data_IF_958066147335
#
_entry.id   IF_958066147335
#
_cell.length_a   1.000
_cell.length_b   1.000
_cell.length_c   1.000
_cell.angle_alpha   90.00
_cell.angle_beta   90.00
_cell.angle_gamma   90.00
#
_symmetry.space_group_name_H-M   'P 1'
#
loop_
_entity.id
_entity.type
_entity.pdbx_description
1 polymer ?
#
# COMPACT_ATOMS: atom_id res chain seq x y z
N UNK A 1 0.82 4.34 -17.57
CA UNK A 1 0.71 5.65 -18.27
C UNK A 1 0.51 5.95 -20.11
N UNK A 2 1.52 5.90 -20.07
CA UNK A 2 1.30 5.19 -21.43
C UNK A 2 0.99 4.32 -22.31
N UNK A 3 0.66 3.17 -21.60
CA UNK A 3 -0.14 1.92 -21.98
C UNK A 3 -1.33 2.07 -21.70
N UNK A 4 -1.74 3.15 -20.79
CA UNK A 4 -3.57 3.42 -20.43
C UNK A 4 -4.13 3.49 -21.39
N UNK A 5 -2.73 5.24 -22.00
CA UNK A 5 -3.32 5.90 -23.45
C UNK A 5 -3.26 4.84 -24.39
N UNK A 6 -2.27 3.99 -24.43
CA UNK A 6 -2.69 2.99 -25.53
C UNK A 6 -3.93 2.43 -25.51
N UNK A 7 -4.44 2.14 -24.08
CA UNK A 7 -5.97 1.16 -24.38
C UNK A 7 -7.10 2.31 -24.26
N UNK A 8 -7.05 3.33 -24.81
CA UNK A 8 -7.97 4.54 -24.76
C UNK A 8 -8.07 4.89 -23.77
N UNK A 9 -7.89 4.85 -23.24
CA UNK A 9 -7.97 5.31 -21.67
C UNK A 9 -7.49 7.09 -21.66
N UNK A 10 -8.29 8.13 -21.57
CA UNK A 10 -8.64 9.09 -21.45
C UNK A 10 -8.12 9.92 -20.33
N UNK A 11 -7.13 10.19 -20.14
CA UNK A 11 -6.92 11.30 -19.01
C UNK A 11 -6.71 12.48 -19.06
N UNK A 12 -7.56 13.25 -18.12
CA UNK A 12 -8.27 14.43 -18.50
C UNK A 12 -6.84 15.37 -17.52
N UNK A 13 -6.15 16.27 -18.07
CA UNK A 13 -5.01 16.99 -18.13
C UNK A 13 -5.20 17.83 -16.14
N UNK A 14 -6.42 17.78 -15.79
CA UNK A 14 -7.00 18.61 -14.80
C UNK A 14 -6.73 17.80 -13.74
N UNK A 15 -6.67 16.46 -13.82
CA UNK A 15 -6.86 15.19 -12.92
C UNK A 15 -5.35 15.01 -12.54
N UNK A 16 -4.36 14.99 -13.46
CA UNK A 16 -2.85 14.54 -13.37
C UNK A 16 -2.18 15.19 -12.14
N UNK A 17 -2.57 16.20 -10.81
CA UNK A 17 -1.87 16.76 -9.51
C UNK A 17 -2.51 16.10 -8.85
N UNK A 18 -4.16 15.45 -9.32
CA UNK A 18 -4.45 14.79 -8.13
C UNK A 18 -4.11 12.89 -8.21
N UNK A 19 -3.82 12.72 -9.57
CA UNK A 19 -3.88 11.22 -9.74
C UNK A 19 -2.13 11.48 -9.03
N UNK A 20 -1.04 12.26 -9.50
CA UNK A 20 0.03 12.11 -8.82
C UNK A 20 0.13 12.13 -7.35
N UNK A 21 -0.90 12.77 -6.73
CA UNK A 21 -0.61 12.95 -5.10
C UNK A 21 -1.39 11.57 -4.33
N UNK A 22 -2.32 10.88 -5.33
CA UNK A 22 -2.82 9.87 -5.26
C UNK A 22 -1.46 8.37 -5.15
N UNK A 23 -0.16 8.80 -6.15
CA UNK A 23 0.40 7.79 -6.09
C UNK A 23 1.45 8.10 -5.23
N UNK A 24 1.96 9.12 -4.91
CA UNK A 24 2.41 9.54 -3.74
C UNK A 24 2.16 9.09 -2.30
N UNK A 25 0.95 9.05 -2.18
CA UNK A 25 0.46 8.58 -0.55
C UNK A 25 0.50 7.09 -0.74
N UNK A 26 0.02 6.33 -2.09
CA UNK A 26 0.22 5.27 -2.21
C UNK A 26 1.64 4.43 -1.78
N UNK A 27 2.36 5.22 -2.55
CA UNK A 27 3.99 4.90 -2.45
C UNK A 27 4.29 4.94 -0.94
N UNK A 28 3.72 6.20 -0.42
CA UNK A 28 4.50 5.95 0.77
C UNK A 28 3.78 5.07 1.99
N UNK A 29 2.70 4.81 1.99
CA UNK A 29 1.88 3.79 2.57
C UNK A 29 2.79 2.45 2.53
N UNK A 30 3.02 1.96 1.58
CA UNK A 30 3.79 0.68 0.92
C UNK A 30 5.35 0.60 1.46
N UNK A 31 6.08 2.08 1.21
CA UNK A 31 6.94 2.48 1.49
C UNK A 31 7.28 2.13 3.57
N UNK A 32 6.39 2.99 3.83
CA UNK A 32 6.17 2.97 5.50
C UNK A 32 5.95 0.99 6.00
N UNK A 33 5.41 0.23 5.23
CA UNK A 33 5.10 -1.09 5.71
C UNK A 33 6.10 -1.79 5.23
N UNK A 34 6.94 -1.35 4.41
CA UNK A 34 8.33 -2.27 4.10
C UNK A 34 9.15 -1.69 4.89
N UNK A 35 9.34 -0.59 5.58
CA UNK A 35 10.26 -0.21 6.43
C UNK A 35 10.25 -0.61 7.89
N UNK A 36 8.43 -0.91 8.35
CA UNK A 36 8.39 -1.63 9.51
C UNK A 36 8.47 -2.61 9.17
N UNK A 37 8.77 -3.48 8.15
CA UNK A 37 8.55 -5.26 8.35
C UNK A 37 10.32 -5.11 8.11
N UNK A 38 11.31 -4.48 7.94
CA UNK A 38 12.91 -3.94 8.07
C UNK A 38 13.06 -4.53 9.18
N UNK A 39 12.37 -3.80 10.17
CA UNK A 39 12.99 -3.13 11.73
C UNK A 39 12.72 -4.44 12.72
N UNK A 40 11.52 -4.86 11.83
CA UNK A 40 11.15 -6.53 12.79
C UNK A 40 11.52 -7.59 12.40
N UNK A 41 11.90 -8.14 10.96
CA UNK A 41 13.06 -9.09 10.50
C UNK A 41 14.19 -8.86 10.36
N UNK A 42 14.78 -9.58 11.09
CA UNK A 42 16.33 -9.83 11.20
C UNK A 42 17.00 -10.00 10.26
N UNK A 43 16.45 -10.86 9.12
CA UNK A 43 17.44 -12.09 8.42
C UNK A 43 16.77 -11.39 6.97
N UNK A 44 17.55 -11.10 5.90
CA UNK A 44 17.42 -10.60 4.90
C UNK A 44 16.38 -12.09 4.21
N UNK A 45 16.81 -13.18 4.45
CA UNK A 45 15.93 -13.97 3.63
C UNK A 45 14.60 -14.41 4.31
N UNK A 46 14.49 -14.14 5.24
CA UNK A 46 13.26 -14.37 5.73
C UNK A 46 12.03 -12.84 5.20
N UNK A 47 13.27 -11.54 5.33
CA UNK A 47 12.40 -10.49 5.04
C UNK A 47 11.81 -10.87 3.95
N UNK A 48 12.69 -11.01 2.87
CA UNK A 48 12.11 -11.30 1.24
C UNK A 48 11.19 -12.24 1.27
N UNK A 49 10.73 -13.30 2.03
CA UNK A 49 9.84 -14.30 2.22
C UNK A 49 8.83 -13.35 2.74
N UNK A 50 8.73 -13.18 3.86
CA UNK A 50 7.64 -12.16 4.36
C UNK A 50 7.09 -11.28 3.51
N UNK A 51 8.14 -10.38 3.13
CA UNK A 51 6.92 -9.52 1.50
C UNK A 51 6.12 -9.98 0.89
N UNK A 52 6.82 -11.16 0.67
CA UNK A 52 6.15 -11.45 -0.15
C UNK A 52 5.07 -12.42 0.00
N UNK A 53 4.81 -13.10 1.24
CA UNK A 53 3.58 -13.36 2.26
C UNK A 53 2.57 -12.27 2.58
N UNK A 54 3.16 -11.13 2.45
CA UNK A 54 2.14 -10.11 2.85
C UNK A 54 1.61 -9.53 1.77
N UNK A 55 2.71 -8.92 0.69
CA UNK A 55 2.32 -8.33 -0.56
C UNK A 55 1.48 -9.28 -1.16
N UNK A 56 1.70 -10.20 -1.40
CA UNK A 56 0.43 -11.31 -2.43
C UNK A 56 -1.17 -11.38 -1.82
N UNK A 57 -1.35 -11.96 -0.62
CA UNK A 57 -2.37 -11.74 -0.07
C UNK A 57 -3.15 -9.91 -0.29
N UNK A 58 -2.53 -9.08 -0.11
CA UNK A 58 -3.04 -7.80 -0.14
C UNK A 58 -3.63 -7.74 -1.37
N UNK A 59 -2.89 -7.41 -2.74
CA UNK A 59 -2.76 -7.62 -4.14
C UNK A 59 -3.61 -8.34 -4.50
N UNK A 60 -4.04 -9.49 -3.93
CA UNK A 60 -5.28 -10.51 -4.26
C UNK A 60 -6.40 -10.27 -3.77
N UNK A 61 -7.08 -10.01 -2.75
CA UNK A 61 -7.54 -9.30 -1.91
C UNK A 61 -8.34 -8.07 -2.32
N UNK A 62 -7.63 -7.10 -2.60
CA UNK A 62 -7.80 -5.47 -3.28
C UNK A 62 -8.38 -6.22 -4.23
N UNK A 63 -9.01 -4.57 -4.52
CA UNK A 63 -10.09 -4.45 -6.27
C UNK A 63 -9.02 -4.19 -7.15
N UNK A 64 -7.60 -4.38 -6.84
CA UNK A 64 -6.73 -3.96 -8.36
C UNK A 64 -7.33 -5.54 -9.55
N UNK A 65 -7.66 -5.83 -8.86
CA UNK A 65 -8.02 -7.08 -10.01
C UNK A 65 -9.08 -7.32 -10.23
N UNK A 66 -10.18 -6.90 -9.31
CA UNK A 66 -11.58 -7.51 -9.21
C UNK A 66 -12.48 -6.14 -8.39
N UNK A 67 -13.26 -5.10 -9.24
CA UNK A 67 -14.12 -4.41 -8.53
C UNK A 67 -14.65 -4.73 -7.29
N UNK A 68 -14.84 -3.57 -6.15
CA UNK A 68 -15.48 -4.13 -4.86
C UNK A 68 -17.27 -4.37 -5.13
N UNK A 69 -17.65 -3.66 -6.37
CA UNK A 69 -18.99 -3.84 -6.72
C UNK A 69 -19.35 -5.24 -7.11
N UNK A 70 -18.54 -5.73 -7.85
CA UNK A 70 -18.53 -7.13 -8.39
C UNK A 70 -18.46 -7.97 -7.25
N UNK A 71 -17.28 -8.22 -6.45
CA UNK A 71 -17.44 -8.79 -5.03
C UNK A 71 -18.84 -8.78 -4.21
N UNK A 72 -19.21 -7.58 -3.72
CA UNK A 72 -20.83 -7.07 -3.38
C UNK A 72 -21.85 -7.99 -4.38
N UNK A 73 -21.68 -7.95 -5.43
CA UNK A 73 -22.86 -8.96 -6.63
C UNK A 73 -22.33 -10.56 -6.45
N UNK A 74 -21.40 -10.78 -6.13
CA UNK A 74 -21.25 -12.09 -6.04
C UNK A 74 -21.54 -12.92 -4.58
N UNK A 75 -21.95 -11.97 -3.62
CA UNK A 75 -22.53 -12.56 -2.62
C UNK A 75 -21.16 -12.67 -1.63
N UNK A 76 -19.98 -12.51 -2.27
CA UNK A 76 -19.05 -12.80 -0.80
C UNK A 76 -18.41 -12.07 -0.08
N UNK A 77 -19.32 -12.02 0.82
CA UNK A 77 -19.53 -11.10 1.91
C UNK A 77 -18.39 -11.18 2.98
N UNK A 78 -17.86 -12.39 3.05
CA UNK A 78 -16.46 -12.51 4.07
C UNK A 78 -15.56 -11.66 2.76
N UNK A 79 -14.90 -11.63 1.76
CA UNK A 79 -14.56 -11.63 0.61
C UNK A 79 -14.23 -9.81 0.97
N UNK A 80 -15.16 -8.98 0.46
CA UNK A 80 -16.31 -7.71 0.69
C UNK A 80 -15.31 -7.64 1.67
N UNK A 81 -15.54 -8.04 3.21
CA UNK A 81 -15.07 -7.37 4.53
C UNK A 81 -13.62 -7.52 4.86
N UNK A 82 -12.79 -8.69 3.93
CA UNK A 82 -11.24 -8.45 4.17
C UNK A 82 -11.02 -7.65 3.15
N UNK A 83 -11.21 -7.41 2.29
CA UNK A 83 -10.77 -6.22 1.54
C UNK A 83 -11.24 -5.10 1.54
N UNK A 84 -12.09 -4.48 2.55
CA UNK A 84 -11.98 -3.16 3.20
C UNK A 84 -11.67 -3.13 4.51
N UNK A 85 -10.90 -4.25 5.14
CA UNK A 85 -9.62 -4.09 5.41
C UNK A 85 -8.17 -3.97 5.41
N UNK A 86 -8.42 -4.31 4.46
CA UNK A 86 -6.72 -4.31 3.53
C UNK A 86 -6.75 -2.94 3.35
N UNK A 87 -5.52 -2.02 3.69
CA UNK A 87 -5.09 -0.72 3.58
C UNK A 87 -4.73 -0.93 1.71
N UNK A 88 -4.28 -1.99 1.14
CA UNK A 88 -3.85 -1.39 0.02
C UNK A 88 -4.91 -1.48 -0.79
N UNK A 89 -6.22 -1.85 -0.26
CA UNK A 89 -7.67 -1.74 -1.41
C UNK A 89 -7.99 -0.45 -1.31
N UNK A 90 -7.66 0.85 -0.22
CA UNK A 90 -7.86 2.21 -0.07
C UNK A 90 -6.26 2.77 -1.07
N UNK A 91 -5.76 2.31 -1.35
CA UNK A 91 -4.39 2.81 -2.46
C UNK A 91 -4.96 2.82 -3.71
N UNK A 92 -5.69 1.72 -3.81
CA UNK A 92 -5.76 0.75 -5.16
C UNK A 92 -7.41 2.23 -5.22
N UNK A 93 -8.48 1.65 -4.75
CA UNK A 93 -9.75 2.91 -5.04
C UNK A 93 -9.00 4.40 -5.13
N UNK A 94 -8.54 4.98 -4.04
CA UNK A 94 -7.80 6.43 -4.16
C UNK A 94 -7.11 6.61 -6.01
N UNK A 95 -6.42 5.95 -5.88
CA UNK A 95 -5.82 5.96 -7.37
C UNK A 95 -6.79 6.16 -8.50
N UNK A 96 -8.16 4.90 -8.33
CA UNK A 96 -9.25 4.93 -8.90
C UNK A 96 -9.93 6.16 -9.19
N UNK A 97 -10.34 6.75 -8.06
CA UNK A 97 -11.07 8.02 -8.23
C UNK A 97 -10.35 8.89 -8.29
N UNK A 98 -9.05 9.11 -7.92
CA UNK A 98 -8.52 10.15 -8.56
C UNK A 98 -8.03 10.43 -9.85
N UNK A 99 -8.33 8.89 -11.01
CA UNK A 99 -8.05 9.03 -12.09
C UNK A 99 -9.57 9.58 -13.08
N UNK A 100 -10.81 9.74 -12.31
CA UNK A 100 -11.94 10.54 -12.66
C UNK A 100 -11.91 11.98 -11.84
N UNK A 101 -10.88 12.38 -11.18
CA UNK A 101 -10.74 13.75 -10.91
C UNK A 101 -12.25 13.91 -9.14
N UNK A 102 -12.02 12.68 -8.98
CA UNK A 102 -12.93 12.54 -7.30
C UNK A 102 -11.64 12.24 -6.57
N UNK A 103 -12.17 12.60 -5.39
CA UNK A 103 -11.54 12.11 -4.29
C UNK A 103 -12.69 11.43 -3.16
N UNK A 104 -11.75 10.37 -2.71
CA UNK A 104 -12.45 9.17 -1.69
C UNK A 104 -11.79 9.83 -0.12
N UNK A 105 -12.46 10.21 0.63
CA UNK A 105 -12.16 11.27 1.56
C UNK A 105 -11.76 9.58 2.43
N UNK A 106 -12.59 8.81 2.63
CA UNK A 106 -12.71 7.69 3.59
C UNK A 106 -11.03 6.70 3.06
N UNK A 107 -10.83 6.63 2.21
CA UNK A 107 -9.94 5.72 1.20
C UNK A 107 -8.34 6.69 1.40
N UNK A 108 -8.53 7.95 1.11
CA UNK A 108 -7.74 9.14 1.79
C UNK A 108 -7.28 9.03 3.30
N UNK A 109 -7.86 8.91 3.77
CA UNK A 109 -8.05 9.05 5.61
C UNK A 109 -7.44 7.75 6.11
N UNK A 110 -7.71 6.48 5.37
CA UNK A 110 -6.97 4.98 5.49
C UNK A 110 -5.66 4.98 4.97
N UNK A 111 -5.37 5.64 3.99
CA UNK A 111 -3.98 5.56 3.47
C UNK A 111 -2.99 6.57 4.96
N UNK A 112 -3.69 7.78 4.57
CA UNK A 112 -2.45 8.44 5.70
C UNK A 112 -2.00 7.92 6.94
N UNK A 113 -3.35 7.71 7.65
CA UNK A 113 -3.35 7.18 9.00
C UNK A 113 -3.02 5.78 9.06
N UNK A 114 -3.15 4.37 7.73
CA UNK A 114 -1.83 3.22 7.80
C UNK A 114 -0.65 3.68 7.21
N UNK A 115 -0.12 4.84 6.81
CA UNK A 115 0.99 5.23 6.64
C UNK A 115 1.77 5.96 8.11
N UNK A 116 0.98 6.52 8.92
CA UNK A 116 1.29 7.38 10.25
C UNK A 116 1.73 6.35 10.85
N UNK A 117 0.81 5.57 11.01
CA UNK A 117 0.62 3.97 11.93
C UNK A 117 2.11 3.19 11.40
N UNK A 118 2.16 3.00 10.30
CA UNK A 118 3.37 2.11 10.36
C UNK A 118 4.79 2.60 10.14
N UNK A 119 4.89 4.02 9.80
CA UNK A 119 5.92 5.07 10.61
C UNK A 119 6.26 5.04 11.99
N UNK A 120 5.28 4.90 12.60
CA UNK A 120 5.25 4.64 14.29
C UNK A 120 5.51 3.76 14.43
N UNK A 121 5.29 2.95 14.04
CA UNK A 121 5.51 1.62 14.73
C UNK A 121 6.94 0.86 14.25
N UNK A 122 7.56 1.54 13.12
CA UNK A 122 9.19 1.93 12.59
C UNK A 122 9.93 2.57 14.00
N UNK A 123 9.43 3.71 13.66
CA UNK A 123 10.06 4.36 15.14
C UNK A 123 10.09 3.82 16.30
N UNK A 124 8.88 2.98 16.98
CA UNK A 124 9.29 2.38 18.37
C UNK A 124 10.24 1.23 17.88
N UNK A 125 9.64 0.73 16.91
CA UNK A 125 10.76 -1.00 16.77
C UNK A 125 12.35 -0.47 16.36
N UNK A 126 12.73 0.83 16.20
CA UNK A 126 14.11 1.38 15.76
C UNK A 126 15.22 1.31 16.88
N UNK A 127 15.79 0.78 17.07
CA UNK A 127 16.93 0.87 18.01
C UNK A 127 18.23 1.04 17.14
N UNK A 128 18.92 2.38 17.22
CA UNK A 128 20.22 2.32 16.69
C UNK A 128 21.44 1.79 17.02
N UNK A 129 21.31 1.36 18.39
CA UNK A 129 22.74 1.20 19.11
C UNK A 129 23.08 -0.65 18.20
N UNK A 130 21.58 -1.25 17.99
CA UNK A 130 21.67 -2.68 17.23
C UNK A 130 22.71 -2.90 15.88
N UNK A 131 23.13 -1.95 14.82
CA UNK A 131 23.64 -1.78 13.96
C UNK A 131 25.36 -1.57 14.23
N UNK A 132 25.67 -1.34 15.50
CA UNK A 132 26.63 -0.68 15.77
C UNK A 132 27.88 -1.95 16.74
N UNK A 133 26.83 -2.70 17.26
CA UNK A 133 27.40 -3.71 18.13
C UNK A 133 28.48 -4.86 17.34
N UNK A 134 27.31 -5.61 16.06
CA UNK A 134 27.34 -6.20 15.10
C UNK A 134 29.06 -6.06 13.77
N UNK A 135 29.72 -4.92 13.99
CA UNK A 135 30.90 -4.41 13.61
C UNK A 135 32.15 -4.42 14.34
N UNK A 136 31.81 -4.61 15.69
CA UNK A 136 32.94 -4.19 16.57
C UNK A 136 33.45 -5.74 17.07
N UNK A 137 32.72 -6.83 16.68
CA UNK A 137 32.93 -8.44 17.46
C UNK A 137 33.27 -9.09 16.41
N UNK A 138 34.07 -8.42 15.01
CA UNK A 138 34.20 -8.82 13.86
C UNK A 138 35.46 -8.83 13.48
N UNK A 139 36.27 -8.23 14.31
CA UNK A 139 38.07 -7.58 14.01
C UNK A 139 38.59 -8.59 15.06
#
# INVERSE_FOLDING_TARGET
MLIALAFGVTLSWPHLPLLFLAMVSGATLLAALGLMLSVYIKQLENFAGTMNFVIFPMFFISPALYPLWKLEESGAWWLLRLAQWNPFTHVVETLRFAMYGQVNMLSWSVVLAGSACFFGLTWWGYDPQRGWIKQRGAA
#
